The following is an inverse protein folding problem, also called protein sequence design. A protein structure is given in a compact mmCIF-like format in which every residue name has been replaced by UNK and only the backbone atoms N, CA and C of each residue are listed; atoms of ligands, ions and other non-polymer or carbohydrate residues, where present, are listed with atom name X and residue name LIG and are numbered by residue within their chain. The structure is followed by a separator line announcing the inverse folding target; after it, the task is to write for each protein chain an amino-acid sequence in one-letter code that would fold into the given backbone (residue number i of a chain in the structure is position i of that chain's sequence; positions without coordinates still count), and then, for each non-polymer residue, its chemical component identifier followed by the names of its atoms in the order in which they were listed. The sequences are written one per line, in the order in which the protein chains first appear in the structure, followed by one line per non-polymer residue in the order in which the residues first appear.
data_IF_178614663069
#
_entry.id   IF_178614663069
#
_cell.length_a   1.000
_cell.length_b   1.000
_cell.length_c   1.000
_cell.angle_alpha   90.00
_cell.angle_beta   90.00
_cell.angle_gamma   90.00
#
_symmetry.space_group_name_H-M   'P 1'
#
loop_
_entity.id
_entity.type
_entity.pdbx_description
1 polymer ?
#
# COMPACT_ATOMS: atom_id res chain seq x y z
N UNK A 1 2.05 -4.68 -28.62
CA UNK A 1 0.50 -4.97 -27.55
C UNK A 1 1.29 -5.46 -26.33
N UNK A 2 1.78 -4.52 -25.62
CA UNK A 2 2.28 -4.82 -24.02
C UNK A 2 0.60 -5.42 -23.24
N UNK A 3 0.73 -6.63 -23.18
CA UNK A 3 0.32 -7.44 -22.32
C UNK A 3 0.44 -6.36 -20.86
N UNK A 4 -0.74 -6.02 -20.66
CA UNK A 4 -0.87 -5.13 -19.35
C UNK A 4 -1.23 -6.33 -18.29
N UNK A 5 0.09 -6.76 -17.44
CA UNK A 5 -0.18 -7.94 -16.20
C UNK A 5 -1.09 -7.00 -15.05
N UNK A 6 -2.02 -7.13 -14.85
CA UNK A 6 -2.63 -6.25 -13.42
C UNK A 6 -1.72 -6.76 -12.57
N UNK A 7 -1.49 -5.54 -11.77
CA UNK A 7 -0.80 -6.10 -10.67
C UNK A 7 -1.79 -6.76 -9.86
N UNK A 8 -1.41 -7.95 -8.94
CA UNK A 8 -1.71 -8.86 -8.35
C UNK A 8 -1.29 -8.58 -6.53
N UNK A 9 -0.09 -8.70 -6.81
CA UNK A 9 0.64 -8.62 -5.19
C UNK A 9 1.94 -7.65 -5.28
N UNK A 10 2.08 -7.68 -4.52
CA UNK A 10 3.77 -6.74 -4.47
C UNK A 10 4.30 -6.85 -2.80
N UNK A 11 5.55 -6.52 -2.19
CA UNK A 11 6.29 -6.81 -1.49
C UNK A 11 6.64 -4.79 -0.61
N UNK A 12 6.32 -4.79 0.23
CA UNK A 12 6.75 -3.63 1.35
C UNK A 12 8.08 -3.96 2.14
N UNK A 13 9.23 -3.51 1.40
CA UNK A 13 10.27 -4.01 2.31
C UNK A 13 10.65 -3.15 3.10
N UNK A 14 11.22 -3.11 4.21
CA UNK A 14 11.54 -2.24 4.94
C UNK A 14 13.00 -1.77 5.16
N UNK A 15 13.76 -0.19 4.88
CA UNK A 15 14.81 -0.05 4.79
C UNK A 15 15.68 -0.64 6.67
N UNK A 16 15.26 -0.77 7.02
CA UNK A 16 15.90 -0.62 8.57
C UNK A 16 16.41 -2.15 9.04
N UNK A 17 16.03 -2.93 8.73
CA UNK A 17 16.06 -4.43 9.26
C UNK A 17 15.11 -4.96 8.13
N UNK A 18 15.50 -4.84 6.70
CA UNK A 18 14.82 -5.91 5.64
C UNK A 18 13.48 -6.44 5.53
N UNK A 19 12.57 -6.57 6.73
CA UNK A 19 11.77 -6.69 6.77
C UNK A 19 10.44 -6.67 5.85
N UNK A 20 10.47 -7.94 5.31
CA UNK A 20 9.54 -7.57 3.87
C UNK A 20 7.53 -7.97 4.57
N UNK A 21 6.90 -7.54 3.83
CA UNK A 21 5.20 -7.04 4.08
C UNK A 21 4.75 -7.74 2.61
N UNK A 22 4.00 -9.27 2.61
CA UNK A 22 3.61 -9.35 1.08
C UNK A 22 2.11 -8.72 1.54
N UNK A 23 1.63 -8.09 0.43
CA UNK A 23 0.08 -7.91 -0.08
C UNK A 23 -0.19 -8.24 -1.12
N UNK A 24 -1.46 -8.69 -1.16
CA UNK A 24 -2.24 -9.56 -2.29
C UNK A 24 -3.68 -8.27 -2.85
N UNK A 25 -3.85 -8.58 -3.86
CA UNK A 25 -5.38 -7.88 -3.95
C UNK A 25 -6.14 -8.68 -3.57
N UNK A 26 -7.28 -7.61 -3.08
CA UNK A 26 -8.39 -7.91 -2.57
C UNK A 26 -9.89 -7.06 -2.14
N UNK A 27 -10.61 -8.20 -2.01
CA UNK A 27 -11.99 -6.77 -1.83
C UNK A 27 -12.59 -6.91 -0.66
N UNK A 28 -12.89 -5.87 0.35
CA UNK A 28 -13.57 -6.37 1.82
C UNK A 28 -15.16 -6.63 1.28
N UNK A 29 -15.66 -6.68 2.62
CA UNK A 29 -17.26 -6.71 2.71
C UNK A 29 -18.06 -5.90 1.74
N UNK A 30 -17.51 -4.61 2.05
CA UNK A 30 -18.32 -3.95 1.39
C UNK A 30 -18.24 -3.71 -0.26
N UNK A 31 -17.36 -4.39 -0.62
CA UNK A 31 -17.14 -4.25 -2.02
C UNK A 31 -15.72 -3.10 -2.86
N UNK A 32 -14.63 -2.75 -1.63
CA UNK A 32 -14.15 -1.90 -2.03
C UNK A 32 -12.67 -2.49 -2.40
N UNK A 33 -11.96 -2.39 -3.36
CA UNK A 33 -11.21 -2.93 -3.96
C UNK A 33 -9.56 -2.48 -3.23
N UNK A 34 -8.89 -3.40 -2.96
CA UNK A 34 -7.51 -2.50 -2.50
C UNK A 34 -6.60 -3.94 -2.53
N UNK A 35 -5.26 -3.99 -1.60
CA UNK A 35 -4.39 -4.57 -1.49
C UNK A 35 -4.62 -5.07 0.03
N UNK A 36 -4.76 -6.44 0.71
CA UNK A 36 -4.56 -6.93 1.67
C UNK A 36 -3.45 -7.08 2.32
N UNK A 37 -3.04 -6.57 3.33
CA UNK A 37 -1.48 -8.11 3.88
C UNK A 37 -1.52 -9.32 4.27
N UNK A 38 -0.89 -10.06 3.55
CA UNK A 38 -0.87 -11.62 3.82
C UNK A 38 -1.13 -12.17 4.97
N UNK A 39 -0.24 -11.73 5.78
CA UNK A 39 -0.34 -12.24 7.19
C UNK A 39 -0.87 -11.76 8.76
N UNK A 40 -1.77 -10.38 7.77
CA UNK A 40 -2.38 -9.16 8.98
C UNK A 40 -3.45 -9.37 8.19
N UNK A 41 -4.67 -9.92 8.03
CA UNK A 41 -6.11 -9.33 7.57
C UNK A 41 -6.68 -8.05 7.93
N UNK A 42 -6.67 -7.86 8.41
CA UNK A 42 -7.03 -6.27 9.15
C UNK A 42 -6.39 -4.78 8.66
N UNK A 43 -4.95 -5.31 7.93
CA UNK A 43 -4.12 -4.02 7.81
C UNK A 43 -4.19 -4.45 5.65
N UNK A 44 -4.55 -2.77 5.55
CA UNK A 44 -4.78 -2.52 3.95
C UNK A 44 -4.09 -1.45 3.31
N UNK A 45 -4.17 -1.73 2.35
CA UNK A 45 -3.60 -0.40 1.12
C UNK A 45 -4.54 -0.22 -0.06
N UNK A 46 -5.53 1.04 0.15
CA UNK A 46 -6.75 1.35 -0.50
C UNK A 46 -6.22 3.05 -1.43
N UNK A 47 -7.35 2.79 -2.22
CA UNK A 47 -7.14 4.06 -3.16
C UNK A 47 -8.22 5.08 -1.94
N UNK A 48 -8.04 6.21 -2.35
CA UNK A 48 -8.66 7.49 -2.36
C UNK A 48 -8.47 8.67 -3.06
N UNK A 49 -9.56 8.75 -3.20
CA UNK A 49 -9.79 9.80 -4.58
C UNK A 49 -8.80 11.28 -3.95
N UNK A 50 -8.51 12.19 -2.72
CA UNK A 50 -7.79 12.82 -2.54
C UNK A 50 -6.28 12.43 -1.69
N UNK A 51 -5.99 11.54 -1.48
CA UNK A 51 -4.95 11.37 -1.24
C UNK A 51 -4.14 9.86 -1.50
N UNK A 52 -4.63 9.27 -2.93
CA UNK A 52 -4.15 8.53 -3.47
C UNK A 52 -4.23 6.94 -3.06
N UNK A 53 -3.21 6.05 -2.83
CA UNK A 53 -3.01 4.72 -2.30
C UNK A 53 -2.50 4.81 -0.80
N UNK A 54 -2.61 4.49 0.42
CA UNK A 54 -2.82 4.63 1.54
C UNK A 54 -2.85 3.62 2.61
N UNK A 55 -2.01 3.18 3.06
CA UNK A 55 -1.73 2.72 4.42
C UNK A 55 -2.98 2.74 5.01
N UNK A 56 -3.97 2.05 5.19
CA UNK A 56 -4.82 2.57 6.33
C UNK A 56 -4.98 1.70 8.01
N UNK A 57 -5.02 2.55 9.08
CA UNK A 57 -5.12 1.96 10.44
C UNK A 57 -6.73 0.87 10.80
N UNK A 58 -6.34 -0.10 11.19
CA UNK A 58 -7.66 -0.88 11.52
C UNK A 58 -8.54 -0.56 12.37
N UNK A 59 -8.06 0.42 13.15
CA UNK A 59 -9.13 0.83 14.66
C UNK A 59 -9.40 2.54 14.07
N UNK A 60 -9.26 3.10 13.51
CA UNK A 60 -9.79 4.18 13.11
C UNK A 60 -10.20 4.47 11.60
N UNK A 61 -9.36 4.14 10.87
CA UNK A 61 -9.50 4.22 9.67
C UNK A 61 -8.51 5.65 9.17
N UNK A 62 -7.76 5.54 10.15
CA UNK A 62 -6.43 6.83 9.93
C UNK A 62 -5.59 6.31 9.15
N UNK A 63 -4.65 7.66 7.98
CA UNK A 63 -3.84 7.49 7.72
C UNK A 63 -1.91 6.76 7.75
N UNK A 64 -1.68 5.27 7.57
CA UNK A 64 -0.41 5.35 8.91
C UNK A 64 0.24 5.27 7.73
N UNK A 65 0.09 5.18 6.40
CA UNK A 65 1.49 5.37 4.98
C UNK A 65 0.93 5.31 4.00
N UNK A 66 1.82 6.31 3.00
CA UNK A 66 1.95 6.47 2.05
C UNK A 66 3.25 6.79 0.83
N UNK A 67 3.00 6.87 -0.34
CA UNK A 67 3.98 6.75 -1.38
C UNK A 67 4.59 8.36 -0.68
N UNK A 68 6.17 8.33 -0.83
CA UNK A 68 6.91 9.67 -0.62
C UNK A 68 7.17 10.53 -1.64
N UNK A 69 7.42 9.86 -2.91
CA UNK A 69 7.93 10.47 -4.29
C UNK A 69 6.66 11.06 -5.02
N UNK A 70 5.64 10.36 -4.87
CA UNK A 70 4.32 10.41 -5.98
C UNK A 70 3.19 10.86 -5.66
N UNK A 71 3.11 12.48 -6.21
CA UNK A 71 1.75 13.07 -5.15
C UNK A 71 0.50 11.96 -5.77
N UNK A 72 -0.57 12.59 -4.72
CA UNK A 72 -1.85 11.57 -5.11
C UNK A 72 -2.46 11.65 -6.26
N UNK A 73 -2.19 12.67 -6.88
CA UNK A 73 -2.61 13.34 -8.20
C UNK A 73 -2.37 12.45 -9.61
N UNK A 74 -1.21 12.21 -9.49
CA UNK A 74 -0.39 11.44 -10.14
C UNK A 74 -0.08 9.98 -10.22
N UNK A 75 -0.98 9.31 -8.85
CA UNK A 75 -1.10 8.10 -8.38
C UNK A 75 -2.07 6.85 -9.65
N UNK A 76 -1.61 6.10 -10.14
CA UNK A 76 -2.31 5.21 -11.33
C UNK A 76 -3.55 4.60 -10.18
N UNK A 77 -4.63 4.86 -10.21
CA UNK A 77 -6.11 4.18 -9.61
C UNK A 77 -5.96 2.49 -9.69
N UNK A 78 -5.09 2.40 -10.14
CA UNK A 78 -5.03 0.58 -10.20
C UNK A 78 -4.42 -0.26 -9.54
N UNK A 79 -2.94 0.80 -9.06
CA UNK A 79 -2.12 -0.35 -8.35
C UNK A 79 -1.39 0.70 -7.50
N UNK A 80 -1.14 0.70 -6.53
CA UNK A 80 -0.17 1.67 -5.58
C UNK A 80 0.99 2.00 -6.45
N UNK A 81 1.76 3.18 -6.61
CA UNK A 81 3.11 3.07 -7.03
C UNK A 81 3.90 2.74 -6.37
N UNK A 82 4.76 2.14 -7.20
CA UNK A 82 6.78 1.32 -6.90
C UNK A 82 7.39 2.22 -7.00
N UNK A 83 8.42 2.23 -5.66
CA UNK A 83 8.79 3.01 -4.64
C UNK A 83 9.01 3.40 -3.46
N UNK A 84 9.57 4.83 -3.11
CA UNK A 84 9.39 4.69 -1.67
C UNK A 84 8.18 5.08 -0.97
N UNK A 85 8.18 4.84 0.08
CA UNK A 85 6.85 4.61 0.97
C UNK A 85 7.48 4.60 2.57
N UNK A 86 6.57 5.48 3.12
CA UNK A 86 6.53 6.14 4.37
C UNK A 86 5.32 5.42 5.27
N UNK A 87 5.43 5.18 6.22
CA UNK A 87 4.56 5.08 7.15
C UNK A 87 4.76 4.99 8.64
N UNK A 88 3.78 5.82 9.27
CA UNK A 88 3.88 6.12 10.92
C UNK A 88 3.41 4.82 11.64
N UNK A 89 4.42 4.21 12.93
CA UNK A 89 3.62 3.52 13.39
C UNK A 89 4.21 4.20 15.05
N UNK A 90 2.63 4.08 15.74
CA UNK A 90 3.12 5.06 17.07
C UNK A 90 3.84 6.36 17.43
N UNK A 91 5.00 6.55 17.49
CA UNK A 91 5.86 7.74 17.60
C UNK A 91 7.40 7.33 16.42
N UNK A 92 6.86 6.64 15.98
CA UNK A 92 8.23 6.35 14.90
C UNK A 92 7.89 6.26 13.50
N UNK A 93 8.70 6.41 12.47
CA UNK A 93 8.17 6.54 10.92
C UNK A 93 9.53 5.51 10.32
N UNK A 94 8.57 4.83 9.36
CA UNK A 94 9.64 3.69 8.81
C UNK A 94 9.42 3.90 7.31
N UNK A 95 10.42 3.87 6.56
CA UNK A 95 10.73 3.89 4.83
C UNK A 95 10.78 2.57 4.48
N UNK A 96 10.34 2.33 3.28
CA UNK A 96 9.82 1.15 2.80
C UNK A 96 10.18 1.05 1.12
N UNK A 97 10.41 0.25 0.48
CA UNK A 97 10.32 0.18 -1.19
C UNK A 97 9.36 -0.87 -1.16
N UNK A 98 8.50 -0.29 -2.02
CA UNK A 98 7.18 -0.95 -2.82
C UNK A 98 7.88 -1.35 -4.17
N UNK A 99 8.13 -3.00 -4.10
CA UNK A 99 8.19 -3.62 -5.04
C UNK A 99 7.15 -4.76 -5.44
N UNK A 100 6.67 -4.67 -6.97
CA UNK A 100 5.50 -6.05 -7.42
C UNK A 100 6.37 -7.10 -7.78
N UNK A 101 5.48 -7.91 -7.12
CA UNK A 101 5.88 -9.70 -7.65
C UNK A 101 5.05 -10.28 -8.33
#
# INVERSE_FOLDING_TARGET
MTESHAIHSFELRRHIDDLVYIFERATDVTGQSGFQRQDRPDLWITYRRDWGWVAIQPDDGGIAGRPWSVLPADQPTSCPPEGLWVSRKGNKSYVYSLVYI
#
